data_IF_071549193893
#
_entry.id   IF_071549193893
#
_cell.length_a   1.000
_cell.length_b   1.000
_cell.length_c   1.000
_cell.angle_alpha   90.00
_cell.angle_beta   90.00
_cell.angle_gamma   90.00
#
_symmetry.space_group_name_H-M   'P 1'
#
loop_
_entity.id
_entity.type
_entity.pdbx_description
1 polymer ?
#
# COMPACT_ATOMS: atom_id res chain seq x y z
N UNK A 1 -29.80 35.51 25.07
CA UNK A 1 -29.67 34.12 24.82
C UNK A 1 -28.93 34.25 23.54
N UNK A 2 -27.62 34.17 23.00
CA UNK A 2 -26.90 34.53 21.80
C UNK A 2 -26.41 32.99 21.29
N UNK A 3 -27.48 32.86 20.08
CA UNK A 3 -27.19 31.73 19.40
C UNK A 3 -25.97 31.69 18.58
N UNK A 4 -24.86 31.07 18.91
CA UNK A 4 -24.14 30.35 18.36
C UNK A 4 -23.88 29.66 16.86
N UNK A 5 -24.60 30.16 15.63
CA UNK A 5 -24.67 29.97 14.14
C UNK A 5 -23.13 29.15 14.18
N UNK A 6 -23.08 27.93 13.74
CA UNK A 6 -22.42 26.83 13.66
C UNK A 6 -21.49 27.54 12.13
N UNK A 7 -20.52 28.29 12.24
CA UNK A 7 -20.13 27.93 10.87
C UNK A 7 -19.95 27.27 9.83
N UNK A 8 -20.79 26.25 9.13
CA UNK A 8 -20.34 25.81 8.11
C UNK A 8 -19.81 26.63 7.33
N UNK A 9 -18.07 25.64 7.45
CA UNK A 9 -17.07 25.94 6.42
C UNK A 9 -17.44 25.28 5.02
N UNK A 10 -18.22 25.87 4.51
CA UNK A 10 -18.74 25.48 3.47
C UNK A 10 -17.28 26.06 2.53
N UNK A 11 -16.64 25.25 2.34
CA UNK A 11 -15.45 25.67 1.41
C UNK A 11 -15.89 24.67 0.36
N UNK A 12 -16.51 25.35 -0.44
CA UNK A 12 -16.81 25.42 -1.92
C UNK A 12 -15.84 25.07 -2.86
N UNK A 13 -14.68 24.15 -3.03
CA UNK A 13 -14.13 23.84 -3.44
C UNK A 13 -14.49 23.02 -4.97
N UNK A 14 -14.68 23.25 -5.85
CA UNK A 14 -15.39 22.70 -6.93
C UNK A 14 -14.56 21.30 -7.14
N UNK A 15 -15.95 20.56 -6.66
CA UNK A 15 -15.51 18.84 -6.33
C UNK A 15 -14.74 18.52 -7.93
N UNK A 16 -13.26 19.21 -8.17
CA UNK A 16 -12.90 18.41 -9.45
C UNK A 16 -13.00 17.03 -9.30
N UNK A 17 -13.38 16.09 -9.83
CA UNK A 17 -13.47 14.86 -10.39
C UNK A 17 -12.18 13.88 -9.56
N UNK A 18 -12.01 13.54 -8.97
CA UNK A 18 -11.04 12.49 -8.55
C UNK A 18 -10.21 11.64 -9.92
N UNK A 19 -9.66 11.45 -10.29
CA UNK A 19 -8.83 10.89 -11.19
C UNK A 19 -9.18 9.05 -10.77
N UNK A 20 -9.27 8.52 -12.19
CA UNK A 20 -9.14 6.45 -12.09
C UNK A 20 -8.23 6.33 -10.65
N UNK A 21 -8.78 5.56 -9.52
CA UNK A 21 -7.87 5.28 -8.80
C UNK A 21 -7.46 5.91 -7.50
N UNK A 22 -8.55 6.98 -7.57
CA UNK A 22 -8.46 7.99 -6.79
C UNK A 22 -9.54 7.73 -5.42
N UNK A 23 -9.39 7.81 -4.45
CA UNK A 23 -10.64 7.45 -3.01
C UNK A 23 -10.03 8.82 -2.08
N UNK A 24 -11.18 8.96 -1.30
CA UNK A 24 -11.18 10.41 -0.44
C UNK A 24 -11.31 9.91 0.96
N UNK A 25 -10.59 9.67 2.22
CA UNK A 25 -11.30 9.15 3.43
C UNK A 25 -10.80 10.36 4.03
N UNK A 26 -11.04 10.21 5.55
CA UNK A 26 -10.73 11.11 6.79
C UNK A 26 -10.62 10.73 8.12
N UNK A 27 -9.37 11.22 8.29
CA UNK A 27 -8.51 10.75 9.70
C UNK A 27 -9.81 11.08 10.48
N UNK A 28 -9.53 10.22 11.94
CA UNK A 28 -10.62 10.39 13.01
C UNK A 28 -10.51 11.52 13.73
N UNK A 29 -9.87 12.91 13.58
CA UNK A 29 -9.79 14.28 13.81
C UNK A 29 -10.50 15.05 12.95
N UNK A 30 -11.52 14.28 11.80
CA UNK A 30 -12.21 15.12 10.57
C UNK A 30 -11.40 15.30 9.54
N UNK A 31 -10.03 15.66 9.03
CA UNK A 31 -9.30 15.77 8.47
C UNK A 31 -9.38 15.25 6.82
N UNK A 32 -9.74 15.69 6.11
CA UNK A 32 -9.66 15.02 4.72
C UNK A 32 -8.63 14.63 4.03
N UNK A 33 -8.42 13.50 3.50
CA UNK A 33 -7.34 13.11 2.88
C UNK A 33 -7.64 11.95 1.75
N UNK A 34 -6.60 12.00 0.55
CA UNK A 34 -6.93 11.55 -0.79
C UNK A 34 -5.70 10.30 -0.73
N UNK A 35 -6.24 9.41 -1.34
CA UNK A 35 -5.52 8.24 -0.99
C UNK A 35 -5.51 7.62 -3.03
N UNK A 36 -4.35 7.23 -3.04
CA UNK A 36 -3.68 6.87 -4.90
C UNK A 36 -3.79 5.05 -4.50
N UNK A 37 -4.83 4.63 -5.28
CA UNK A 37 -4.90 3.15 -5.21
C UNK A 37 -3.83 2.51 -6.44
N UNK A 38 -3.58 3.50 -7.31
CA UNK A 38 -2.48 3.13 -8.04
C UNK A 38 -1.07 2.90 -7.73
N UNK A 39 -0.62 3.26 -6.74
CA UNK A 39 0.42 3.86 -5.95
C UNK A 39 0.52 3.61 -4.66
N UNK A 40 -0.73 3.35 -4.01
CA UNK A 40 -0.79 2.60 -2.72
C UNK A 40 -0.13 4.16 -1.75
N UNK A 41 -0.21 5.39 -2.21
CA UNK A 41 0.00 6.32 -1.28
C UNK A 41 -0.75 7.25 -0.59
N UNK A 42 -0.67 7.86 0.30
CA UNK A 42 -1.46 9.19 0.78
C UNK A 42 -1.27 10.54 0.63
N UNK A 43 -2.17 11.40 0.46
CA UNK A 43 -1.57 12.69 -0.01
C UNK A 43 -2.81 13.55 0.85
N UNK A 44 -2.45 14.71 1.27
CA UNK A 44 -3.18 15.69 2.17
C UNK A 44 -3.58 16.67 1.28
N UNK A 45 -3.48 16.85 0.07
CA UNK A 45 -3.84 17.58 -1.08
C UNK A 45 -4.65 16.89 -2.36
N UNK A 46 -5.26 17.68 -2.91
CA UNK A 46 -6.13 17.24 -4.05
C UNK A 46 -5.40 16.87 -5.28
N UNK A 47 -5.20 15.56 -5.58
CA UNK A 47 -4.07 15.26 -7.02
C UNK A 47 -4.16 16.15 -8.51
N UNK A 48 -5.51 17.29 -7.95
CA UNK A 48 -5.63 18.37 -9.61
C UNK A 48 -5.42 19.71 -8.86
N UNK A 49 -4.77 19.75 -7.74
CA UNK A 49 -4.82 20.68 -6.79
C UNK A 49 -3.25 21.09 -7.15
N UNK A 50 -3.11 22.74 -6.83
CA UNK A 50 -1.88 23.52 -7.66
C UNK A 50 -0.65 23.15 -7.06
N UNK A 51 -0.57 22.45 -5.68
CA UNK A 51 0.55 21.72 -5.09
C UNK A 51 0.94 20.46 -5.13
N UNK A 52 0.37 19.73 -5.91
CA UNK A 52 0.14 18.05 -6.66
C UNK A 52 0.89 18.20 -8.24
N UNK A 53 1.95 19.20 -8.86
CA UNK A 53 2.30 19.10 -10.59
C UNK A 53 3.57 18.62 -9.79
N UNK A 54 4.15 17.93 -10.96
CA UNK A 54 5.55 17.53 -10.60
C UNK A 54 6.23 18.71 -10.91
N UNK A 55 7.43 18.30 -11.01
CA UNK A 55 8.82 19.43 -10.27
C UNK A 55 8.33 20.24 -11.67
N UNK A 56 8.47 20.99 -12.09
CA UNK A 56 8.69 22.34 -13.22
C UNK A 56 7.32 22.26 -13.73
N UNK A 57 6.25 21.61 -13.51
CA UNK A 57 4.97 22.23 -13.92
C UNK A 57 3.98 23.12 -13.16
N UNK A 58 3.70 24.39 -13.87
CA UNK A 58 2.73 25.15 -13.17
C UNK A 58 1.25 25.14 -14.15
N UNK A 59 0.87 25.16 -12.98
CA UNK A 59 -1.13 25.30 -13.40
C UNK A 59 -1.58 26.84 -13.48
N UNK A 60 -1.68 27.65 -14.75
CA UNK A 60 -1.82 28.88 -15.00
C UNK A 60 -3.64 28.63 -15.55
N UNK A 61 -3.65 29.92 -14.67
CA UNK A 61 -5.15 30.30 -14.52
C UNK A 61 -5.33 32.07 -15.75
N UNK A 62 -5.82 31.68 -17.29
CA UNK A 62 -5.97 32.99 -17.73
C UNK A 62 -7.36 32.85 -18.06
N UNK A 63 -8.44 34.11 -17.74
CA UNK A 63 -9.43 34.72 -18.31
C UNK A 63 -10.10 34.22 -19.48
N UNK A 64 -9.27 34.20 -20.84
CA UNK A 64 -9.19 34.15 -21.79
C UNK A 64 -9.35 32.43 -21.87
N UNK A 65 -8.30 31.61 -21.47
CA UNK A 65 -8.01 30.35 -22.03
C UNK A 65 -8.08 29.37 -21.16
N UNK A 66 -8.94 29.92 -20.18
CA UNK A 66 -9.17 29.04 -18.67
C UNK A 66 -7.52 28.67 -18.09
N UNK A 67 -8.12 27.23 -17.42
CA UNK A 67 -6.87 26.53 -17.26
C UNK A 67 -6.38 25.86 -17.77
N UNK A 68 -4.92 25.95 -17.77
CA UNK A 68 -4.01 25.40 -18.54
C UNK A 68 -2.66 25.59 -17.67
N UNK A 69 -1.85 23.70 -18.35
CA UNK A 69 -0.48 23.31 -17.23
C UNK A 69 0.44 23.86 -18.24
N UNK A 70 1.38 24.41 -17.63
CA UNK A 70 2.78 25.02 -18.32
C UNK A 70 4.01 24.28 -17.51
N UNK A 71 4.73 23.15 -18.67
CA UNK A 71 6.16 22.82 -17.99
C UNK A 71 7.09 23.90 -18.66
N UNK A 72 7.67 24.91 -17.29
CA UNK A 72 8.87 24.90 -17.83
C UNK A 72 10.33 24.79 -18.08
N UNK A 73 9.87 23.38 -17.94
CA UNK A 73 11.54 22.33 -18.34
C UNK A 73 11.57 22.46 -19.94
N UNK A 74 10.12 21.54 -20.54
CA UNK A 74 10.02 21.56 -21.73
C UNK A 74 9.60 22.57 -22.65
N UNK A 75 9.23 23.90 -22.18
CA UNK A 75 8.76 24.95 -22.37
C UNK A 75 7.48 24.87 -23.68
N UNK A 76 6.49 23.83 -22.71
CA UNK A 76 5.28 23.05 -23.79
C UNK A 76 3.67 23.48 -22.86
N UNK A 77 2.98 23.75 -23.20
CA UNK A 77 1.86 24.01 -22.51
C UNK A 77 0.94 23.25 -23.20
N UNK A 78 -0.34 22.72 -21.91
CA UNK A 78 -1.23 21.73 -22.39
C UNK A 78 -2.85 21.84 -21.22
N UNK A 79 -3.62 21.61 -21.78
CA UNK A 79 -4.91 21.74 -21.22
C UNK A 79 -5.53 20.62 -20.40
N UNK A 80 -4.65 19.31 -20.13
CA UNK A 80 -4.76 18.23 -19.64
C UNK A 80 -3.73 17.69 -18.40
N UNK A 81 -4.32 18.24 -17.51
CA UNK A 81 -3.32 17.97 -16.17
C UNK A 81 -2.11 16.47 -16.49
N UNK A 82 -1.10 17.05 -15.72
CA UNK A 82 0.05 15.55 -16.35
C UNK A 82 -0.03 14.75 -15.46
N UNK A 83 -0.74 14.88 -14.13
CA UNK A 83 -0.92 12.90 -13.77
C UNK A 83 -2.75 12.71 -14.22
N UNK A 84 -3.74 13.72 -15.32
CA UNK A 84 -5.06 12.65 -16.02
C UNK A 84 -3.99 12.03 -16.90
N UNK A 85 -3.84 10.57 -16.64
CA UNK A 85 -4.26 9.78 -17.90
C UNK A 85 -5.47 9.82 -18.55
N UNK A 86 -5.40 10.34 -19.44
CA UNK A 86 -6.83 10.76 -20.25
C UNK A 86 -7.92 9.37 -20.40
N UNK A 87 -9.11 9.71 -19.74
CA UNK A 87 -9.68 8.66 -19.82
C UNK A 87 -10.24 8.85 -21.19
N UNK A 88 -10.13 9.88 -22.11
CA UNK A 88 -11.35 9.99 -23.27
C UNK A 88 -11.00 8.83 -24.54
N UNK A 89 -9.80 8.05 -24.37
CA UNK A 89 -9.65 7.07 -25.66
C UNK A 89 -9.96 5.51 -25.48
N UNK A 90 -10.54 5.24 -24.49
CA UNK A 90 -11.04 3.88 -23.96
C UNK A 90 -12.59 3.56 -25.26
N UNK A 91 -12.60 3.81 -26.31
CA UNK A 91 -13.40 3.16 -27.32
C UNK A 91 -12.57 1.47 -27.36
N UNK A 92 -13.17 0.93 -26.84
CA UNK A 92 -12.95 -0.46 -27.73
C UNK A 92 -13.06 -0.28 -29.15
N UNK A 93 -12.40 -0.12 -29.86
CA UNK A 93 -11.91 -0.21 -30.93
C UNK A 93 -11.33 -1.88 -31.33
N UNK A 94 -12.08 -2.42 -31.23
CA UNK A 94 -11.82 -4.22 -31.39
C UNK A 94 -11.17 -4.42 -32.46
N UNK A 95 -10.02 -3.85 -32.87
CA UNK A 95 -8.67 -4.16 -34.31
C UNK A 95 -8.28 -5.10 -33.34
N UNK A 96 -8.86 -5.83 -34.28
CA UNK A 96 -8.16 -7.61 -34.17
C UNK A 96 -6.39 -6.86 -34.83
N UNK A 97 -5.82 -6.66 -33.70
CA UNK A 97 -4.07 -6.54 -33.90
C UNK A 97 -3.96 -7.90 -33.20
N UNK A 98 -3.23 -8.85 -34.35
CA UNK A 98 -2.59 -10.39 -34.18
C UNK A 98 -1.41 -9.62 -32.45
N UNK A 99 -1.36 -10.74 -31.57
CA UNK A 99 -0.94 -10.63 -30.36
C UNK A 99 0.64 -10.14 -31.01
N UNK A 100 0.99 -8.85 -30.02
CA UNK A 100 2.54 -8.46 -29.99
C UNK A 100 3.09 -9.94 -30.05
N UNK A 101 4.26 -10.27 -30.74
CA UNK A 101 4.42 -11.81 -30.42
C UNK A 101 5.70 -10.93 -29.61
N UNK A 102 5.14 -11.83 -28.47
CA UNK A 102 6.09 -11.62 -27.58
C UNK A 102 7.11 -10.98 -27.33
N UNK A 103 7.36 -9.77 -27.08
CA UNK A 103 8.94 -9.02 -26.91
C UNK A 103 9.53 -10.09 -25.94
N UNK A 104 10.67 -10.71 -26.31
CA UNK A 104 11.25 -11.59 -25.91
C UNK A 104 11.87 -10.84 -24.35
N UNK A 105 10.38 -11.67 -23.18
CA UNK A 105 10.92 -11.35 -22.19
C UNK A 105 12.22 -12.03 -21.52
N UNK A 106 13.37 -11.11 -21.58
CA UNK A 106 14.42 -11.61 -20.72
C UNK A 106 13.64 -11.60 -19.65
N UNK A 107 14.31 -12.74 -19.09
CA UNK A 107 13.92 -12.93 -18.05
C UNK A 107 15.36 -12.34 -17.53
N UNK A 108 14.98 -10.87 -16.60
CA UNK A 108 15.98 -10.14 -16.21
C UNK A 108 16.51 -11.24 -14.81
N UNK A 109 17.38 -11.93 -15.65
CA UNK A 109 17.97 -12.89 -14.45
C UNK A 109 18.89 -11.92 -13.85
N UNK A 110 18.70 -11.04 -12.93
CA UNK A 110 19.68 -10.52 -12.35
C UNK A 110 19.26 -11.06 -10.87
N UNK A 111 20.16 -11.79 -11.04
CA UNK A 111 20.11 -12.57 -9.46
C UNK A 111 20.33 -11.39 -8.57
N UNK A 112 18.50 -11.20 -7.59
CA UNK A 112 18.93 -10.35 -6.42
C UNK A 112 19.48 -11.38 -5.45
N UNK A 113 20.23 -10.78 -4.92
CA UNK A 113 21.42 -11.22 -3.88
C UNK A 113 20.38 -11.70 -2.72
N UNK A 114 20.22 -12.76 -1.97
CA UNK A 114 19.68 -12.91 -0.80
C UNK A 114 20.03 -11.81 0.47
N UNK A 115 18.86 -11.48 0.98
CA UNK A 115 18.77 -10.67 1.90
C UNK A 115 20.21 -10.52 2.83
N UNK A 116 21.45 -9.37 3.13
CA UNK A 116 22.73 -9.35 3.52
C UNK A 116 22.99 -10.01 4.25
N UNK A 117 21.17 -9.69 5.64
CA UNK A 117 21.79 -9.88 6.99
C UNK A 117 21.29 -11.30 7.51
N UNK A 118 20.77 -12.31 6.69
CA UNK A 118 20.47 -13.75 6.45
C UNK A 118 21.24 -14.41 7.09
N UNK A 119 22.25 -14.34 6.72
CA UNK A 119 23.25 -15.06 8.49
C UNK A 119 23.81 -14.54 9.12
N UNK A 120 23.79 -13.16 9.31
CA UNK A 120 24.69 -12.97 10.59
C UNK A 120 23.97 -12.58 11.71
N UNK A 121 24.89 -12.54 12.59
CA UNK A 121 24.38 -12.53 14.16
C UNK A 121 23.50 -11.49 14.24
N UNK A 122 22.10 -11.93 15.04
CA UNK A 122 21.73 -10.64 15.62
C UNK A 122 22.20 -10.17 17.07
N UNK A 123 22.32 -9.33 16.94
CA UNK A 123 22.40 -8.84 18.64
C UNK A 123 21.86 -9.25 19.63
N UNK A 124 22.24 -9.59 20.85
CA UNK A 124 21.46 -10.30 22.03
C UNK A 124 20.49 -9.27 22.52
N UNK A 125 21.08 -7.84 22.65
CA UNK A 125 19.89 -6.78 23.01
C UNK A 125 18.97 -6.36 21.89
N UNK A 126 18.76 -6.68 20.90
CA UNK A 126 17.88 -6.63 19.42
C UNK A 126 16.89 -7.96 19.63
N UNK A 127 17.23 -8.74 20.52
CA UNK A 127 16.31 -9.28 20.61
C UNK A 127 15.84 -9.31 22.24
N UNK A 128 16.08 -8.90 23.00
CA UNK A 128 15.45 -8.16 24.02
C UNK A 128 14.33 -7.19 23.63
N UNK A 129 15.08 -6.20 22.78
CA UNK A 129 14.35 -5.27 22.34
C UNK A 129 12.83 -5.65 21.94
N UNK A 130 12.86 -7.03 20.83
CA UNK A 130 12.07 -6.74 19.80
C UNK A 130 10.69 -7.55 21.18
N UNK A 131 11.18 -7.61 22.00
CA UNK A 131 10.46 -8.93 23.10
C UNK A 131 9.89 -8.07 23.87
N UNK A 132 10.34 -7.08 24.03
CA UNK A 132 10.14 -5.71 24.94
C UNK A 132 8.55 -4.97 24.64
N UNK A 133 8.04 -4.81 25.89
CA UNK A 133 7.16 -4.09 25.36
C UNK A 133 6.88 -2.28 24.83
N UNK A 134 5.99 -2.09 24.02
CA UNK A 134 6.28 -0.81 22.98
C UNK A 134 6.55 0.22 24.11
N UNK A 135 5.70 0.03 25.19
CA UNK A 135 5.91 1.11 26.06
C UNK A 135 7.45 1.73 26.83
N UNK A 136 8.14 0.69 26.33
CA UNK A 136 10.16 1.13 26.74
C UNK A 136 10.86 1.81 25.46
N UNK A 137 9.56 1.92 24.36
CA UNK A 137 10.42 2.02 23.76
C UNK A 137 11.42 3.30 23.73
N UNK A 138 10.73 4.56 24.32
CA UNK A 138 11.30 5.78 24.11
C UNK A 138 12.46 5.82 24.92
N UNK A 139 12.78 4.68 25.73
CA UNK A 139 14.21 4.72 26.49
C UNK A 139 15.36 3.96 25.16
N UNK A 140 15.20 3.88 24.40
CA UNK A 140 16.51 3.92 23.58
C UNK A 140 16.20 5.03 22.69
N UNK A 141 17.46 5.61 22.47
CA UNK A 141 17.85 6.81 21.59
C UNK A 141 18.43 6.63 20.11
N UNK A 142 17.52 6.44 19.47
CA UNK A 142 18.02 6.05 17.98
C UNK A 142 18.93 6.97 17.20
N UNK A 143 18.71 7.85 17.28
CA UNK A 143 19.46 9.02 17.01
C UNK A 143 21.25 9.12 17.02
N UNK A 144 21.63 8.50 18.28
CA UNK A 144 22.84 7.80 18.46
C UNK A 144 23.54 7.14 17.71
N UNK A 145 23.02 6.28 16.66
CA UNK A 145 23.67 5.36 16.06
C UNK A 145 23.16 5.92 14.13
N UNK A 146 24.39 5.39 13.53
CA UNK A 146 24.64 5.77 12.63
C UNK A 146 23.44 5.50 11.71
N UNK A 147 22.99 6.16 10.13
CA UNK A 147 22.18 5.85 9.39
C UNK A 147 22.31 4.16 9.12
N UNK A 148 23.58 3.69 8.87
CA UNK A 148 24.02 2.46 7.89
C UNK A 148 23.69 1.52 9.19
N UNK A 149 24.07 1.80 10.60
CA UNK A 149 23.97 0.71 11.54
C UNK A 149 22.39 0.87 11.84
N UNK A 150 21.34 1.39 12.03
CA UNK A 150 19.84 1.57 11.69
C UNK A 150 19.24 0.83 10.71
N UNK A 151 20.06 0.84 9.40
CA UNK A 151 19.37 0.04 8.32
C UNK A 151 19.77 -1.26 8.41
N UNK A 152 21.24 -1.88 9.08
CA UNK A 152 21.40 -2.87 9.50
C UNK A 152 20.63 -4.05 11.08
N UNK A 153 20.21 -3.26 11.44
CA UNK A 153 19.48 -3.02 13.21
C UNK A 153 17.98 -3.65 12.42
N UNK A 154 17.51 -2.31 11.45
CA UNK A 154 16.03 -2.55 10.92
C UNK A 154 15.72 -3.82 9.77
N UNK A 155 16.64 -4.28 9.26
CA UNK A 155 16.93 -5.66 8.59
C UNK A 155 16.74 -6.71 9.29
N UNK A 156 17.33 -6.93 10.18
CA UNK A 156 17.36 -8.12 11.55
C UNK A 156 16.15 -7.93 12.11
N UNK A 157 15.56 -6.54 12.86
CA UNK A 157 13.73 -6.56 13.35
C UNK A 157 13.08 -6.95 12.29
N UNK A 158 13.14 -6.94 10.67
CA UNK A 158 12.57 -7.23 9.89
C UNK A 158 12.44 -9.37 9.75
N UNK A 159 13.80 -9.50 9.85
CA UNK A 159 14.07 -10.93 10.40
C UNK A 159 13.37 -11.44 11.07
N UNK A 160 13.58 -11.09 12.38
CA UNK A 160 13.14 -11.75 13.84
C UNK A 160 11.24 -11.80 13.60
N UNK A 161 10.37 -10.42 12.87
CA UNK A 161 9.49 -10.86 12.72
C UNK A 161 9.19 -11.86 11.77
N UNK A 162 9.60 -11.92 10.67
CA UNK A 162 9.59 -12.84 9.86
C UNK A 162 9.73 -14.48 10.33
N UNK A 163 10.81 -14.87 11.19
CA UNK A 163 10.76 -16.33 11.70
C UNK A 163 9.48 -16.19 13.13
N UNK A 164 8.94 -15.03 13.68
CA UNK A 164 7.98 -15.33 14.55
C UNK A 164 6.33 -15.41 13.98
N UNK A 165 6.12 -15.01 12.56
CA UNK A 165 5.44 -14.96 11.92
C UNK A 165 5.48 -16.96 11.08
N UNK A 166 6.78 -17.10 10.59
CA UNK A 166 6.49 -18.44 10.81
C UNK A 166 6.19 -19.47 11.45
N UNK A 167 6.72 -19.15 12.24
CA UNK A 167 6.37 -19.83 14.10
C UNK A 167 5.29 -20.16 13.78
N UNK A 168 4.15 -18.72 14.13
CA UNK A 168 2.96 -18.75 14.47
C UNK A 168 2.06 -19.38 13.07
N UNK A 169 2.35 -19.34 11.90
CA UNK A 169 1.72 -19.80 10.48
C UNK A 169 1.70 -21.26 10.93
N UNK A 170 3.52 -21.82 11.00
CA UNK A 170 3.32 -23.23 11.08
C UNK A 170 2.80 -24.51 12.33
N UNK A 171 2.20 -23.57 13.47
CA UNK A 171 1.83 -23.93 14.66
C UNK A 171 0.14 -23.98 14.98
N UNK A 172 -0.14 -23.42 13.59
CA UNK A 172 -1.58 -23.07 13.04
C UNK A 172 -2.05 -24.08 12.29
N UNK A 173 -1.13 -23.70 11.26
CA UNK A 173 -1.12 -25.03 10.08
C UNK A 173 -0.69 -26.72 10.52
N UNK A 174 -0.44 -26.82 11.42
CA UNK A 174 0.01 -27.91 12.33
C UNK A 174 -1.54 -28.56 13.26
N UNK A 175 -2.43 -27.21 14.19
CA UNK A 175 -3.52 -27.31 14.40
C UNK A 175 -4.41 -28.10 13.53
N UNK A 176 -4.58 -27.07 12.88
CA UNK A 176 -5.37 -27.34 11.60
C UNK A 176 -5.58 -28.66 11.04
N UNK A 177 -4.34 -29.24 10.71
CA UNK A 177 -4.24 -30.57 10.40
C UNK A 177 -4.56 -31.75 11.29
N UNK A 178 -4.39 -30.91 12.65
CA UNK A 178 -4.96 -32.21 13.95
C UNK A 178 -6.18 -32.23 13.61
N UNK A 179 -7.16 -30.84 13.42
CA UNK A 179 -8.61 -30.96 13.27
C UNK A 179 -9.24 -31.38 11.99
N UNK A 180 -8.51 -31.57 10.94
CA UNK A 180 -8.98 -32.43 10.04
C UNK A 180 -8.72 -33.81 10.18
N UNK A 181 -8.22 -33.96 10.46
CA UNK A 181 -8.03 -35.44 10.79
C UNK A 181 -8.85 -36.54 11.75
N UNK A 182 -8.80 -35.39 13.35
CA UNK A 182 -10.18 -35.76 14.28
C UNK A 182 -11.82 -35.94 13.46
N UNK A 183 -11.80 -34.85 12.59
CA UNK A 183 -12.72 -34.90 11.62
C UNK A 183 -13.54 -35.82 10.92
N UNK A 184 -12.30 -36.62 9.88
CA UNK A 184 -11.99 -37.47 9.17
C UNK A 184 -12.41 -39.03 9.76
N UNK A 185 -12.05 -38.80 11.00
CA UNK A 185 -12.01 -40.20 12.08
C UNK A 185 -13.35 -40.27 12.63
N UNK A 186 -13.60 -38.36 12.59
CA UNK A 186 -15.12 -38.99 13.56
C UNK A 186 -16.40 -39.35 11.72
N UNK A 187 -15.93 -38.32 11.16
CA UNK A 187 -16.70 -38.95 9.83
C UNK A 187 -16.77 -40.43 9.31
N UNK A 188 -16.06 -41.01 9.68
CA UNK A 188 -15.14 -42.66 9.48
C UNK A 188 -16.44 -43.13 10.32
N UNK A 189 -16.31 -43.26 11.42
CA UNK A 189 -16.78 -43.47 12.55
C UNK A 189 -18.37 -43.47 12.69
N UNK A 190 -19.34 -42.24 11.68
CA UNK A 190 -20.71 -42.24 11.87
C UNK A 190 -20.83 -43.30 10.57
N UNK A 191 -19.75 -43.33 9.70
CA UNK A 191 -20.52 -44.64 8.52
C UNK A 191 -20.20 -45.54 8.83
N UNK A 192 -19.32 -46.12 9.38
CA UNK A 192 -18.93 -47.51 10.31
C UNK A 192 -20.28 -47.89 10.73
N UNK A 193 -20.74 -46.68 11.80
CA UNK A 193 -21.88 -47.28 12.28
C UNK A 193 -23.20 -46.87 11.88
N UNK A 194 -23.58 -46.17 10.85
CA UNK A 194 -24.79 -46.28 9.89
C UNK A 194 -24.50 -47.51 8.88
N UNK A 195 -23.54 -48.13 8.78
CA UNK A 195 -23.70 -49.75 8.15
C UNK A 195 -24.25 -50.83 8.82
N UNK A 196 -23.96 -50.59 9.85
CA UNK A 196 -24.37 -51.89 10.73
C UNK A 196 -25.66 -51.91 10.87
N UNK A 197 -26.64 -50.95 10.86
CA UNK A 197 -27.81 -50.49 11.45
C UNK A 197 -28.93 -50.82 9.93
N UNK A 198 -28.26 -51.15 8.83
CA UNK A 198 -29.48 -51.42 7.96
C UNK A 198 -29.91 -52.84 7.81
N UNK A 199 -31.00 -53.40 8.11
CA UNK A 199 -31.21 -54.51 7.84
C UNK A 199 -32.29 -54.64 7.52
#
# INVERSE_FOLDING_TARGET
MVYHKKQMFSEQSDELPLPPGWSVDYTLRGRKYYIDHNTKTTHWSHPLEREGLPTGWQCVHSPHYGIYYVNHITKQAQYEHPCLVPCYNYQPEVRYLDPPRTTHYQPHSVLVPANPYLLQEIPHWLNIYFKASPDLDHKLRWDMFRLQELDCYNGMLTRLYKQELQYIVMRYETYRSALLVEMEKFRNSRNNTGAVTGQ
#
